data_IF_633416394510
#
_entry.id   IF_633416394510
#
_cell.length_a   1.000
_cell.length_b   1.000
_cell.length_c   1.000
_cell.angle_alpha   90.00
_cell.angle_beta   90.00
_cell.angle_gamma   90.00
#
_symmetry.space_group_name_H-M   'P 1'
#
loop_
_entity.id
_entity.type
_entity.pdbx_description
1 polymer ?
#
# COMPACT_ATOMS: atom_id res chain seq x y z
N UNK A 1 33.14 -7.24 -21.63
CA UNK A 1 32.51 -8.41 -22.18
C UNK A 1 31.26 -8.15 -20.61
N UNK A 2 31.78 -8.23 -19.26
CA UNK A 2 30.60 -8.57 -18.46
C UNK A 2 29.63 -7.29 -18.06
N UNK A 3 30.40 -5.81 -18.52
CA UNK A 3 29.33 -4.95 -18.54
C UNK A 3 28.69 -4.82 -19.19
N UNK A 4 28.74 -5.19 -20.64
CA UNK A 4 27.74 -5.26 -21.53
C UNK A 4 26.49 -6.10 -21.02
N UNK A 5 26.82 -7.51 -21.26
CA UNK A 5 25.73 -8.98 -20.20
C UNK A 5 24.66 -7.87 -19.31
N UNK A 6 25.56 -6.96 -18.29
CA UNK A 6 25.08 -6.51 -17.13
C UNK A 6 23.76 -5.60 -17.42
N UNK A 7 24.56 -4.26 -18.37
CA UNK A 7 23.18 -3.85 -18.56
C UNK A 7 22.58 -4.38 -19.81
N UNK A 8 22.54 -5.49 -20.59
CA UNK A 8 21.58 -5.85 -21.47
C UNK A 8 20.53 -6.73 -20.77
N UNK A 9 20.69 -7.56 -19.33
CA UNK A 9 20.05 -7.97 -18.38
C UNK A 9 19.43 -6.38 -17.79
N UNK A 10 19.61 -5.77 -17.57
CA UNK A 10 18.94 -4.60 -16.69
C UNK A 10 17.85 -3.68 -18.00
N UNK A 11 17.95 -3.95 -19.31
CA UNK A 11 17.23 -3.05 -20.24
C UNK A 11 16.12 -4.24 -20.57
N UNK A 12 16.72 -5.63 -20.18
CA UNK A 12 15.34 -6.21 -20.45
C UNK A 12 14.40 -6.30 -19.73
N UNK A 13 15.04 -6.33 -18.19
CA UNK A 13 14.01 -5.96 -17.10
C UNK A 13 13.40 -4.57 -17.03
N UNK A 14 13.44 -4.16 -17.59
CA UNK A 14 13.08 -2.19 -17.42
C UNK A 14 12.26 -2.15 -19.19
N UNK A 15 12.59 -2.23 -19.82
CA UNK A 15 11.70 -1.90 -21.48
C UNK A 15 10.16 -2.14 -21.08
N UNK A 16 9.71 -3.23 -20.83
CA UNK A 16 8.50 -3.61 -19.96
C UNK A 16 7.93 -2.34 -19.26
N UNK A 17 8.23 -1.75 -18.69
CA UNK A 17 8.17 -0.43 -17.90
C UNK A 17 8.68 0.72 -18.40
N UNK A 18 9.04 1.16 -19.59
CA UNK A 18 9.38 2.15 -20.27
C UNK A 18 8.87 3.17 -20.37
N UNK A 19 7.46 3.37 -20.48
CA UNK A 19 6.48 4.54 -20.27
C UNK A 19 6.82 5.38 -18.92
N UNK A 20 7.14 4.55 -17.39
CA UNK A 20 6.80 5.14 -16.45
C UNK A 20 8.52 4.77 -15.97
N UNK A 21 9.17 4.90 -16.86
CA UNK A 21 10.49 5.38 -16.13
C UNK A 21 10.85 6.94 -16.58
N UNK A 22 11.56 7.38 -15.59
CA UNK A 22 12.54 8.55 -16.04
C UNK A 22 13.52 8.68 -17.03
N UNK A 23 13.52 9.82 -17.35
CA UNK A 23 14.32 9.97 -18.54
C UNK A 23 15.71 9.48 -18.92
N UNK A 24 16.36 9.24 -17.89
CA UNK A 24 17.53 9.24 -17.74
C UNK A 24 18.03 7.77 -17.66
N UNK A 25 16.83 6.57 -17.21
CA UNK A 25 16.98 5.20 -17.26
C UNK A 25 16.50 5.04 -18.51
N UNK A 26 15.12 5.91 -19.54
CA UNK A 26 15.39 5.66 -21.14
C UNK A 26 16.09 6.07 -21.44
N UNK A 27 17.08 6.58 -21.31
CA UNK A 27 18.29 7.28 -22.68
C UNK A 27 19.28 6.09 -22.25
N UNK A 28 19.59 5.68 -21.30
CA UNK A 28 19.78 4.21 -21.18
C UNK A 28 19.66 3.29 -21.58
N UNK A 29 18.32 2.52 -21.94
CA UNK A 29 18.05 2.00 -22.68
C UNK A 29 17.69 1.84 -24.56
N UNK A 30 17.88 3.08 -24.69
CA UNK A 30 17.43 3.83 -25.90
C UNK A 30 18.80 3.32 -26.32
N UNK A 31 19.79 3.85 -25.94
CA UNK A 31 21.17 3.99 -25.99
C UNK A 31 21.96 2.22 -26.59
N UNK A 32 21.37 1.16 -25.44
CA UNK A 32 21.80 -0.05 -25.68
C UNK A 32 20.92 -0.38 -26.61
N UNK A 33 19.69 -0.58 -26.75
CA UNK A 33 18.61 -0.62 -27.92
C UNK A 33 19.17 -0.48 -29.24
N UNK A 34 20.24 0.34 -29.66
CA UNK A 34 21.16 1.24 -30.48
C UNK A 34 22.00 0.02 -30.97
N UNK A 35 22.46 -0.40 -30.38
CA UNK A 35 23.31 -1.58 -30.02
C UNK A 35 22.95 -3.05 -30.01
N UNK A 36 22.20 -3.36 -29.51
CA UNK A 36 21.31 -4.49 -28.85
C UNK A 36 20.03 -5.19 -29.69
N UNK A 37 20.18 -5.79 -30.87
CA UNK A 37 18.55 -6.17 -31.42
C UNK A 37 17.97 -6.82 -30.80
N UNK A 38 17.78 -7.57 -29.72
CA UNK A 38 16.69 -7.84 -28.95
C UNK A 38 16.26 -6.91 -27.91
N UNK A 39 17.14 -5.93 -27.57
CA UNK A 39 16.48 -4.63 -26.94
C UNK A 39 16.00 -3.87 -27.44
N UNK A 40 16.04 -3.80 -28.90
CA UNK A 40 15.58 -2.73 -29.94
C UNK A 40 14.05 -3.50 -30.12
N UNK A 41 13.66 -4.99 -30.30
CA UNK A 41 12.74 -5.71 -30.45
C UNK A 41 12.14 -5.28 -29.11
N UNK A 42 12.60 -5.50 -28.46
CA UNK A 42 11.46 -5.44 -27.44
C UNK A 42 11.21 -4.21 -27.11
N UNK A 43 11.98 -2.90 -27.30
CA UNK A 43 11.37 -1.47 -26.70
C UNK A 43 10.37 -1.34 -28.07
N UNK A 44 10.88 -1.81 -29.47
CA UNK A 44 9.26 -1.66 -30.14
C UNK A 44 8.47 -2.15 -30.23
N UNK A 45 8.37 -3.06 -29.21
CA UNK A 45 7.05 -4.11 -29.25
C UNK A 45 6.20 -3.14 -27.50
N UNK A 46 6.61 -2.76 -27.20
CA UNK A 46 6.12 -1.76 -25.98
C UNK A 46 5.94 -0.55 -26.71
N UNK A 47 6.50 0.42 -27.59
CA UNK A 47 5.64 1.33 -28.41
C UNK A 47 4.54 0.99 -29.42
N UNK A 48 4.44 -0.40 -30.00
CA UNK A 48 3.71 -0.87 -30.69
C UNK A 48 2.39 -1.50 -29.73
N UNK A 49 2.53 -1.39 -28.67
CA UNK A 49 1.86 -1.75 -27.78
C UNK A 49 -0.06 -0.29 -27.80
N UNK A 50 -0.66 -0.15 -28.82
CA UNK A 50 -1.70 0.18 -28.76
C UNK A 50 -2.77 -1.02 -28.29
N UNK A 51 -3.10 -0.83 -26.94
CA UNK A 51 -4.09 -2.05 -26.31
C UNK A 51 -5.04 -2.55 -27.58
N UNK A 52 -4.45 -3.54 -27.93
CA UNK A 52 -5.29 -4.48 -28.69
C UNK A 52 -5.25 -5.79 -27.54
N UNK A 53 -6.54 -6.62 -27.19
CA UNK A 53 -6.56 -7.57 -26.41
C UNK A 53 -6.52 -8.66 -27.37
N UNK A 54 -5.54 -9.04 -27.97
CA UNK A 54 -5.76 -10.73 -28.36
C UNK A 54 -4.36 -11.28 -28.05
N UNK A 55 -5.15 -12.87 -27.76
CA UNK A 55 -4.44 -13.90 -28.25
C UNK A 55 -2.67 -14.33 -27.54
N UNK A 56 -3.01 -14.63 -26.15
CA UNK A 56 -1.81 -15.13 -25.23
C UNK A 56 -1.27 -16.79 -26.44
N UNK A 57 -0.33 -16.31 -27.33
CA UNK A 57 0.00 -17.42 -27.56
C UNK A 57 1.24 -17.96 -26.78
N UNK A 58 1.35 -19.63 -26.74
CA UNK A 58 2.06 -20.42 -25.81
C UNK A 58 3.68 -20.07 -25.64
N UNK A 59 4.30 -20.19 -24.69
CA UNK A 59 5.30 -20.23 -24.28
C UNK A 59 6.17 -18.72 -24.39
N UNK A 60 5.92 -18.27 -23.26
CA UNK A 60 7.11 -17.79 -22.23
C UNK A 60 7.19 -18.30 -20.26
N UNK A 61 7.97 -18.72 -19.87
CA UNK A 61 7.86 -18.76 -18.95
C UNK A 61 7.95 -17.81 -18.31
N UNK A 62 6.86 -17.52 -17.21
CA UNK A 62 6.41 -16.32 -16.19
C UNK A 62 7.23 -15.53 -15.73
N UNK A 63 8.05 -14.60 -15.93
CA UNK A 63 8.90 -13.66 -15.68
C UNK A 63 8.25 -13.21 -14.10
N UNK A 64 9.10 -13.74 -13.17
CA UNK A 64 9.10 -13.11 -11.97
C UNK A 64 8.89 -11.92 -11.78
N UNK A 65 8.22 -10.77 -12.44
CA UNK A 65 8.09 -9.66 -12.25
C UNK A 65 7.80 -9.42 -11.25
N UNK A 66 8.69 -8.07 -10.45
CA UNK A 66 8.43 -7.10 -9.73
C UNK A 66 6.95 -7.55 -8.66
N UNK A 67 6.58 -8.56 -8.55
CA UNK A 67 5.60 -8.83 -7.33
C UNK A 67 6.00 -7.92 -6.35
N UNK A 68 7.34 -7.56 -6.04
CA UNK A 68 7.58 -7.27 -4.59
C UNK A 68 7.31 -5.42 -4.44
N UNK A 69 7.19 -4.50 -5.20
CA UNK A 69 6.70 -3.30 -5.24
C UNK A 69 5.04 -3.21 -5.02
N UNK A 70 4.92 -3.82 -5.80
CA UNK A 70 3.52 -4.13 -5.57
C UNK A 70 3.12 -4.41 -3.99
N UNK A 71 3.59 -5.62 -4.02
CA UNK A 71 3.32 -6.79 -2.14
C UNK A 71 3.67 -4.91 -1.25
N UNK A 72 4.56 -4.72 -1.72
CA UNK A 72 5.24 -3.97 -0.42
C UNK A 72 4.27 -2.75 -0.16
N UNK A 73 3.71 -1.87 -1.39
CA UNK A 73 2.42 -0.99 -1.15
C UNK A 73 1.14 -1.84 -0.39
N UNK A 74 0.95 -2.86 -1.23
CA UNK A 74 -0.25 -3.97 -0.26
C UNK A 74 0.00 -4.51 0.99
N UNK A 75 1.09 -4.85 1.72
CA UNK A 75 1.23 -5.47 2.46
C UNK A 75 1.61 -4.25 4.02
N UNK A 76 2.51 -3.23 3.23
CA UNK A 76 2.40 -1.75 4.33
C UNK A 76 1.13 -0.98 4.63
N UNK A 77 0.15 -1.00 3.25
CA UNK A 77 -1.34 -0.86 3.62
C UNK A 77 -2.23 -1.51 4.45
N UNK A 78 -2.20 -2.65 4.52
CA UNK A 78 -2.44 -4.00 5.47
C UNK A 78 -1.82 -3.93 6.49
N UNK A 79 -0.99 -3.55 6.78
CA UNK A 79 0.01 -3.31 7.98
C UNK A 79 -0.51 -2.34 9.05
N UNK A 80 -0.70 -0.80 8.40
CA UNK A 80 -1.35 0.37 8.47
C UNK A 80 -2.57 -0.23 9.30
N UNK A 81 -3.43 -0.92 8.86
CA UNK A 81 -4.81 -1.37 9.12
C UNK A 81 -4.78 -2.31 10.23
N UNK A 82 -4.14 -3.38 10.31
CA UNK A 82 -3.96 -4.39 11.20
C UNK A 82 -3.54 -3.55 12.54
N UNK A 83 -2.47 -2.83 12.59
CA UNK A 83 -2.05 -1.70 13.94
C UNK A 83 -3.50 -1.27 14.51
N UNK A 84 -4.18 -0.48 13.32
CA UNK A 84 -5.65 0.10 13.90
C UNK A 84 -6.44 -0.87 14.46
N UNK A 85 -6.84 -2.15 14.15
CA UNK A 85 -7.85 -3.18 14.40
C UNK A 85 -7.20 -3.90 15.63
N UNK A 86 -6.17 -4.26 15.47
CA UNK A 86 -5.30 -4.26 17.21
C UNK A 86 -5.67 -3.43 18.09
N UNK A 87 -5.18 -2.59 18.61
CA UNK A 87 -5.42 -1.46 19.16
C UNK A 87 -7.21 -1.13 19.92
N UNK A 88 -7.75 -1.06 18.56
CA UNK A 88 -9.60 -1.03 18.73
C UNK A 88 -9.84 -2.09 19.07
N UNK A 89 -8.82 -3.65 18.87
CA UNK A 89 -9.83 -4.37 19.63
C UNK A 89 -9.15 -4.34 20.75
N UNK A 90 -7.89 -3.97 21.58
CA UNK A 90 -7.45 -4.46 22.84
C UNK A 90 -8.43 -2.98 23.71
N UNK A 91 -8.77 -2.20 23.10
CA UNK A 91 -9.51 -0.91 23.90
C UNK A 91 -11.04 -1.66 24.04
N UNK A 92 -11.95 -2.46 23.25
CA UNK A 92 -13.07 -2.91 23.48
C UNK A 92 -12.15 -4.19 24.15
N UNK A 93 -11.56 -4.81 24.38
CA UNK A 93 -10.78 -5.87 25.07
C UNK A 93 -11.10 -5.41 26.78
N UNK A 94 -10.54 -4.16 26.69
CA UNK A 94 -10.31 -3.94 28.12
C UNK A 94 -11.64 -3.54 28.45
N UNK A 95 -12.53 -2.72 28.02
CA UNK A 95 -13.47 -2.12 28.08
C UNK A 95 -14.39 -3.34 28.18
N UNK A 96 -14.73 -4.23 27.64
CA UNK A 96 -15.51 -5.42 27.76
C UNK A 96 -15.32 -6.13 29.61
N UNK A 97 -13.68 -6.31 29.79
CA UNK A 97 -13.25 -7.12 30.85
C UNK A 97 -13.53 -5.92 32.08
N UNK A 98 -13.62 -4.70 32.17
CA UNK A 98 -14.42 -4.01 33.08
C UNK A 98 -15.39 -3.54 33.14
N UNK A 99 -16.45 -3.57 32.06
CA UNK A 99 -18.20 -4.01 32.07
C UNK A 99 -18.46 -4.74 32.91
N UNK A 100 -19.06 -3.40 34.38
CA UNK A 100 -20.07 -3.92 35.25
C UNK A 100 -21.26 -3.30 35.28
N UNK A 101 -22.13 -3.95 35.55
CA UNK A 101 -23.75 -3.47 35.94
C UNK A 101 -23.83 -2.72 36.88
N UNK A 102 -23.75 -2.78 37.93
CA UNK A 102 -23.67 -1.48 38.90
C UNK A 102 -22.61 -0.22 38.55
N UNK A 103 -21.89 -0.03 37.37
CA UNK A 103 -21.94 1.44 37.23
C UNK A 103 -22.68 2.24 36.13
N UNK A 104 -23.01 3.39 36.14
CA UNK A 104 -23.94 3.92 35.56
C UNK A 104 -23.35 3.88 33.95
N UNK A 105 -24.24 3.77 33.18
CA UNK A 105 -23.86 3.76 31.45
C UNK A 105 -22.84 4.69 31.18
N UNK A 106 -23.51 6.07 31.55
CA UNK A 106 -22.89 7.44 31.34
C UNK A 106 -21.24 6.99 31.22
N UNK A 107 -20.77 6.77 32.72
CA UNK A 107 -19.84 7.05 32.82
C UNK A 107 -19.08 5.69 32.47
N UNK A 108 -19.04 4.79 32.42
CA UNK A 108 -18.89 3.59 31.46
C UNK A 108 -18.37 3.45 30.26
N UNK A 109 -19.33 4.72 29.28
CA UNK A 109 -18.90 5.10 27.99
C UNK A 109 -18.01 6.34 28.02
N UNK A 110 -17.73 7.25 29.30
CA UNK A 110 -16.70 8.08 29.44
C UNK A 110 -15.78 7.48 29.39
N UNK A 111 -15.18 6.57 29.81
CA UNK A 111 -13.94 5.87 30.34
C UNK A 111 -14.03 5.18 28.92
N UNK A 112 -14.51 4.65 28.21
CA UNK A 112 -14.26 4.34 26.16
C UNK A 112 -13.42 5.17 25.77
N UNK A 113 -14.32 6.34 25.56
CA UNK A 113 -13.79 7.40 24.87
C UNK A 113 -12.94 8.24 25.25
N UNK A 114 -12.09 8.22 26.45
CA UNK A 114 -10.96 8.74 27.51
C UNK A 114 -10.03 7.39 26.78
N UNK A 115 -10.39 6.26 26.97
CA UNK A 115 -9.41 5.87 26.51
C UNK A 115 -8.94 4.98 25.03
N UNK A 116 -10.28 6.03 23.66
CA UNK A 116 -9.56 6.29 22.41
C UNK A 116 -8.86 7.26 22.52
N UNK A 117 -9.24 8.40 23.04
CA UNK A 117 -8.17 9.73 23.49
C UNK A 117 -6.83 9.59 23.64
N UNK A 118 -6.53 8.58 24.55
CA UNK A 118 -5.01 8.25 25.26
C UNK A 118 -4.67 7.29 24.03
N UNK A 119 -5.42 6.50 23.81
CA UNK A 119 -4.55 5.27 22.95
C UNK A 119 -4.33 5.42 21.35
N UNK A 120 -5.70 5.80 21.20
CA UNK A 120 -5.69 5.44 19.52
C UNK A 120 -5.17 6.90 18.86
N UNK A 121 -5.98 8.02 19.58
CA UNK A 121 -5.26 9.19 18.85
C UNK A 121 -4.11 9.19 18.27
N UNK A 122 -3.25 9.28 19.31
CA UNK A 122 -1.77 9.72 19.06
C UNK A 122 -0.95 8.41 18.27
N UNK A 123 -1.91 7.51 18.41
CA UNK A 123 -1.36 6.15 17.35
C UNK A 123 -2.10 6.72 15.56
N UNK A 124 -3.23 6.98 15.83
CA UNK A 124 -3.67 7.64 14.46
C UNK A 124 -3.13 8.65 14.15
N UNK A 125 -2.12 9.47 14.55
CA UNK A 125 -1.25 10.68 14.17
C UNK A 125 -0.07 10.19 13.51
N UNK A 126 0.64 9.30 14.50
CA UNK A 126 1.66 8.62 14.30
C UNK A 126 1.32 8.11 12.17
N UNK A 127 0.42 6.96 12.63
CA UNK A 127 0.33 6.47 11.14
C UNK A 127 -0.23 7.60 9.98
N UNK A 128 -0.80 8.46 10.23
CA UNK A 128 -1.33 9.58 9.51
C UNK A 128 0.09 10.34 8.65
N UNK A 129 1.08 10.58 9.97
CA UNK A 129 2.63 11.28 9.44
C UNK A 129 3.42 10.09 8.95
N UNK A 130 3.15 8.85 8.92
CA UNK A 130 3.96 7.96 7.86
C UNK A 130 3.27 7.72 6.77
N UNK A 131 1.73 7.99 6.67
CA UNK A 131 1.28 8.14 5.05
C UNK A 131 1.74 8.49 4.33
N UNK A 132 1.84 10.27 4.92
CA UNK A 132 2.21 11.07 4.66
C UNK A 132 3.44 11.14 3.62
N UNK A 133 4.53 10.73 5.05
CA UNK A 133 6.35 10.51 4.31
C UNK A 133 5.88 9.76 2.82
N UNK A 134 5.12 8.61 2.70
CA UNK A 134 4.61 7.78 1.45
C UNK A 134 4.40 8.71 0.27
N UNK A 135 3.85 9.82 0.42
CA UNK A 135 3.65 11.03 -0.74
C UNK A 135 2.26 10.66 -1.38
N UNK A 136 1.30 9.89 -0.87
CA UNK A 136 0.22 8.84 -1.26
C UNK A 136 -1.03 9.87 -0.94
N UNK A 137 -1.37 10.77 -1.56
CA UNK A 137 -2.56 11.62 -0.95
C UNK A 137 -3.89 10.85 -0.79
N UNK A 138 -4.05 9.93 -1.84
CA UNK A 138 -5.29 9.32 -1.67
C UNK A 138 -5.62 8.41 -0.48
N UNK A 139 -4.17 7.77 -0.08
CA UNK A 139 -4.03 6.77 0.72
C UNK A 139 -4.35 7.95 2.43
N UNK A 140 -3.91 8.79 2.47
CA UNK A 140 -3.40 10.01 3.63
C UNK A 140 -5.22 10.28 3.99
N UNK A 141 -5.73 10.65 2.77
CA UNK A 141 -7.29 11.04 2.78
C UNK A 141 -8.04 10.36 3.54
N UNK A 142 -8.01 8.58 2.94
CA UNK A 142 -8.66 7.86 3.24
C UNK A 142 -8.16 6.91 4.82
N UNK A 143 -7.05 7.60 5.42
CA UNK A 143 -6.75 7.10 6.79
C UNK A 143 -7.44 8.20 7.37
N UNK A 144 -7.03 9.31 6.67
CA UNK A 144 -8.08 10.36 8.12
C UNK A 144 -9.21 10.34 8.14
N UNK A 145 -10.38 9.93 6.83
CA UNK A 145 -11.60 9.50 6.74
C UNK A 145 -11.81 8.62 8.09
N UNK A 146 -10.96 7.36 7.73
CA UNK A 146 -11.20 6.27 8.76
C UNK A 146 -10.95 6.29 9.89
N UNK A 147 -9.84 7.35 10.41
CA UNK A 147 -9.52 7.76 11.78
C UNK A 147 -10.79 8.31 12.17
N UNK A 148 -11.40 9.17 11.38
CA UNK A 148 -12.27 10.26 12.11
C UNK A 148 -13.50 9.63 12.24
N UNK A 149 -14.07 8.71 11.35
CA UNK A 149 -14.81 7.64 12.05
C UNK A 149 -15.26 6.61 13.12
N UNK A 150 -13.61 6.68 13.23
CA UNK A 150 -14.01 5.26 14.83
C UNK A 150 -13.76 6.77 15.60
N UNK A 151 -13.13 7.88 15.81
CA UNK A 151 -13.36 8.80 16.67
C UNK A 151 -14.61 9.22 17.18
N UNK A 152 -15.58 9.37 16.15
CA UNK A 152 -17.29 9.26 16.33
C UNK A 152 -17.42 8.44 16.31
N UNK A 153 -17.76 7.07 16.17
CA UNK A 153 -18.85 6.29 15.86
C UNK A 153 -18.31 4.68 16.68
N UNK A 154 -17.32 4.80 16.96
CA UNK A 154 -16.69 3.69 17.98
C UNK A 154 -17.26 3.23 18.90
N UNK A 155 -18.01 4.10 19.88
CA UNK A 155 -18.61 4.12 20.78
C UNK A 155 -20.27 3.59 20.53
N UNK A 156 -20.52 4.09 19.68
CA UNK A 156 -21.95 3.41 19.23
C UNK A 156 -22.02 2.15 18.67
N UNK A 157 -20.75 1.90 18.03
CA UNK A 157 -20.42 -0.03 17.74
C UNK A 157 -20.12 -0.42 18.94
N UNK A 158 -19.67 -0.71 19.96
CA UNK A 158 -19.85 -0.88 21.05
C UNK A 158 -21.06 -0.90 22.05
N UNK A 159 -21.72 -0.10 21.63
CA UNK A 159 -23.31 0.04 22.47
C UNK A 159 -24.24 -0.88 21.55
N UNK A 160 -23.99 -0.99 20.64
CA UNK A 160 -24.96 -2.16 19.55
C UNK A 160 -24.48 -3.41 19.86
N UNK A 161 -23.12 -3.93 20.23
CA UNK A 161 -22.58 -5.43 21.04
C UNK A 161 -22.48 -5.73 21.98
N UNK A 162 -22.83 -4.61 23.26
CA UNK A 162 -22.58 -4.90 24.07
C UNK A 162 -24.27 -4.35 24.87
#
# INVERSE_FOLDING_TARGET
MARFEDIHILCQELIPIYNELEEDAKRVIEKHAEECESCKEQLESVGNIEITPKEMNHNQAPMKRFKKLFLFKRVNTLLMFFIRVIVLGLIAFDFSQHFSADVPYGIQFEGLRASLVLFYIPLAFVLLMFTWFLKNMKLLLMSLLVDLLVIYFFDDLIRLIV
#
